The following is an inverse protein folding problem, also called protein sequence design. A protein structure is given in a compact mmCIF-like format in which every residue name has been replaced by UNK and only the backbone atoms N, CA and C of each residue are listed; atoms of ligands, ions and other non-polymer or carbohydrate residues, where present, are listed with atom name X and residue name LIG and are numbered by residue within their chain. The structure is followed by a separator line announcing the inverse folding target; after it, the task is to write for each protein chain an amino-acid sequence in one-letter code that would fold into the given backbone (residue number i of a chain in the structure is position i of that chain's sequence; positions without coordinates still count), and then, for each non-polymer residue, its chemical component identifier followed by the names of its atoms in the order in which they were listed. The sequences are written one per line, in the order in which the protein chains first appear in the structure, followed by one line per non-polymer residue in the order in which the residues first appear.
data_IF_993408007406
#
_entry.id   IF_993408007406
#
_cell.length_a   1.000
_cell.length_b   1.000
_cell.length_c   1.000
_cell.angle_alpha   90.00
_cell.angle_beta   90.00
_cell.angle_gamma   90.00
#
_symmetry.space_group_name_H-M   'P 1'
#
loop_
_entity.id
_entity.type
_entity.pdbx_description
1 polymer ?
#
# COMPACT_ATOMS: atom_id res chain seq x y z
N UNK A 1 5.30 20.59 -18.70
CA UNK A 1 5.69 20.30 -17.19
C UNK A 1 5.24 19.24 -16.81
N UNK A 2 6.27 17.83 -16.43
CA UNK A 2 6.22 17.05 -16.13
C UNK A 2 5.62 17.14 -14.43
N UNK A 3 5.13 16.28 -13.72
CA UNK A 3 4.75 16.52 -12.40
C UNK A 3 6.04 15.45 -11.22
N UNK A 4 6.57 15.78 -10.42
CA UNK A 4 7.13 15.76 -10.08
C UNK A 4 6.51 14.58 -8.87
N UNK A 5 7.08 13.02 -9.21
CA UNK A 5 6.30 11.94 -8.13
C UNK A 5 7.48 11.70 -7.44
N UNK A 6 7.37 11.82 -6.30
CA UNK A 6 8.22 11.25 -4.83
C UNK A 6 7.74 10.69 -3.81
N UNK A 7 8.22 9.40 -3.96
CA UNK A 7 8.08 7.94 -2.72
C UNK A 7 8.57 8.23 -1.65
N UNK A 8 8.15 8.29 -0.89
CA UNK A 8 9.12 8.46 0.81
C UNK A 8 8.43 7.80 2.01
N UNK A 9 9.07 7.26 2.71
CA UNK A 9 8.19 6.91 4.31
C UNK A 9 7.67 7.42 5.08
N UNK A 10 6.54 7.12 5.87
CA UNK A 10 5.67 7.46 6.39
C UNK A 10 6.62 8.32 7.53
N UNK A 11 6.23 9.63 8.06
CA UNK A 11 6.88 10.17 9.24
C UNK A 11 5.61 11.00 9.89
N UNK A 12 5.65 10.96 11.15
CA UNK A 12 4.77 11.72 12.43
C UNK A 12 4.17 12.64 11.79
N UNK A 13 4.48 13.57 10.80
CA UNK A 13 3.79 14.74 10.52
C UNK A 13 3.29 14.44 9.48
N UNK A 14 3.22 13.32 8.80
CA UNK A 14 2.01 12.83 7.82
C UNK A 14 0.68 12.64 8.36
N UNK A 15 0.36 12.70 9.56
CA UNK A 15 -0.94 12.10 10.64
C UNK A 15 -2.03 12.36 9.59
N UNK A 16 -1.97 14.02 9.59
CA UNK A 16 -3.39 14.85 8.90
C UNK A 16 -2.95 14.29 7.62
N UNK A 17 -2.47 14.16 6.46
CA UNK A 17 -2.41 13.88 5.38
C UNK A 17 -2.76 11.80 5.02
N UNK A 18 -2.03 11.57 6.02
CA UNK A 18 -2.53 10.18 6.35
C UNK A 18 -3.36 9.53 6.46
N UNK A 19 -4.37 10.38 7.45
CA UNK A 19 -5.85 10.13 8.10
C UNK A 19 -6.72 10.51 6.58
N UNK A 20 -6.04 11.58 6.15
CA UNK A 20 -7.34 11.70 5.19
C UNK A 20 -7.45 10.87 4.19
N UNK A 21 -6.12 10.33 3.13
CA UNK A 21 -5.98 9.62 2.37
C UNK A 21 -6.57 7.83 2.63
N UNK A 22 -6.25 7.71 4.54
CA UNK A 22 -6.80 6.52 4.62
C UNK A 22 -8.12 6.58 4.52
N UNK A 23 -8.96 7.56 5.04
CA UNK A 23 -10.24 7.76 4.77
C UNK A 23 -10.63 7.77 3.51
N UNK A 24 -10.04 8.02 2.47
CA UNK A 24 -10.49 8.11 1.08
C UNK A 24 -10.34 6.69 0.59
N UNK A 25 -9.12 5.94 0.82
CA UNK A 25 -9.10 4.56 0.96
C UNK A 25 -10.24 3.45 1.60
N UNK A 26 -10.91 3.80 2.58
CA UNK A 26 -11.95 3.26 3.15
C UNK A 26 -13.27 3.56 2.86
N UNK A 27 -13.21 4.61 1.91
CA UNK A 27 -14.34 5.11 1.45
C UNK A 27 -14.49 4.37 -0.13
N UNK A 28 -13.40 3.81 -0.59
CA UNK A 28 -13.71 3.26 -1.72
C UNK A 28 -14.30 1.66 -1.48
N UNK A 29 -13.80 1.71 -0.50
CA UNK A 29 -14.50 -0.33 0.14
C UNK A 29 -15.67 0.20 0.87
N UNK A 30 -16.43 1.47 0.91
CA UNK A 30 -17.60 1.41 1.65
C UNK A 30 -17.80 0.95 3.17
N UNK A 31 -16.23 1.56 3.51
CA UNK A 31 -15.80 1.06 5.23
C UNK A 31 -15.98 2.31 6.19
N UNK A 32 -16.22 2.19 6.99
CA UNK A 32 -15.21 3.21 8.35
C UNK A 32 -14.96 2.26 9.79
N UNK A 33 -13.93 2.59 9.57
CA UNK A 33 -13.45 2.72 11.38
C UNK A 33 -13.07 3.77 12.38
N UNK A 34 -13.11 2.75 13.35
CA UNK A 34 -13.17 3.73 14.42
C UNK A 34 -11.92 4.81 14.69
N UNK A 35 -11.79 5.68 15.41
CA UNK A 35 -10.60 6.51 15.58
C UNK A 35 -9.49 5.35 16.37
N UNK A 36 -9.81 4.50 16.97
CA UNK A 36 -8.63 3.90 17.96
C UNK A 36 -7.99 2.78 16.77
N UNK A 37 -8.85 2.36 15.44
CA UNK A 37 -8.04 1.79 14.65
C UNK A 37 -6.89 2.65 13.83
N UNK A 38 -7.34 3.74 13.70
CA UNK A 38 -6.49 4.98 13.10
C UNK A 38 -5.48 5.09 13.80
N UNK A 39 -5.65 5.41 15.18
CA UNK A 39 -4.62 5.75 16.08
C UNK A 39 -3.74 4.37 16.23
N UNK A 40 -3.86 3.49 16.62
CA UNK A 40 -3.34 2.35 16.89
C UNK A 40 -2.31 1.81 15.41
N UNK A 41 -3.54 1.71 14.25
CA UNK A 41 -2.44 1.87 13.06
C UNK A 41 -1.44 2.14 12.68
N UNK A 42 -1.83 3.75 12.81
CA UNK A 42 -0.42 5.19 12.50
C UNK A 42 0.36 4.79 13.49
N UNK A 43 0.38 4.77 14.80
CA UNK A 43 1.44 4.36 15.53
C UNK A 43 2.49 3.21 15.26
N UNK A 44 1.81 1.47 14.91
CA UNK A 44 2.14 0.72 14.31
C UNK A 44 3.09 1.31 13.12
N UNK A 45 2.96 2.01 12.08
CA UNK A 45 3.85 2.15 10.84
C UNK A 45 4.54 3.13 11.17
N UNK A 46 4.56 3.58 12.66
CA UNK A 46 6.17 4.40 13.15
C UNK A 46 6.93 3.86 13.75
N UNK A 47 6.46 2.43 13.89
CA UNK A 47 8.00 1.35 14.64
C UNK A 47 9.31 1.27 13.75
N UNK A 48 9.94 0.35 14.65
CA UNK A 48 11.55 -0.02 13.66
C UNK A 48 10.95 -1.45 14.08
N UNK A 49 10.21 -1.66 14.47
CA UNK A 49 9.83 -3.60 14.63
C UNK A 49 9.74 -4.17 13.41
N UNK A 50 10.83 -4.90 12.72
CA UNK A 50 10.74 -5.79 11.60
C UNK A 50 9.35 -6.08 11.20
N UNK A 51 8.46 -6.66 12.26
CA UNK A 51 7.25 -7.45 12.28
C UNK A 51 5.73 -6.92 12.25
N UNK A 52 6.15 -5.55 12.02
CA UNK A 52 5.17 -4.42 11.89
C UNK A 52 4.79 -4.09 10.37
N UNK A 53 4.17 -3.44 10.12
CA UNK A 53 3.98 -2.98 8.82
C UNK A 53 4.58 -1.57 8.77
N UNK A 54 4.73 -1.13 7.31
CA UNK A 54 5.54 -0.22 6.75
C UNK A 54 5.14 1.12 5.94
N UNK A 55 4.57 2.51 5.96
CA UNK A 55 4.08 2.88 5.31
C UNK A 55 4.68 4.02 4.38
N UNK A 56 4.08 4.23 2.93
CA UNK A 56 4.92 5.20 2.21
C UNK A 56 4.02 5.89 1.83
N UNK A 57 4.47 7.01 1.37
CA UNK A 57 3.56 8.47 0.66
C UNK A 57 4.06 8.34 0.07
N UNK A 58 3.31 9.07 -1.20
CA UNK A 58 3.83 9.21 -2.77
C UNK A 58 3.08 11.03 -2.56
N UNK A 59 3.94 11.69 -3.10
CA UNK A 59 3.52 13.16 -3.79
C UNK A 59 3.83 13.52 -4.91
N UNK A 60 3.12 14.17 -5.43
CA UNK A 60 2.97 15.27 -6.50
C UNK A 60 3.09 16.52 -6.57
N UNK A 61 4.06 17.06 -6.84
CA UNK A 61 4.83 18.52 -6.45
C UNK A 61 4.46 19.07 -4.85
N UNK A 62 5.39 18.32 -4.00
CA UNK A 62 5.28 17.75 -2.58
C UNK A 62 3.84 17.89 -2.06
N UNK A 63 2.77 17.53 -2.62
CA UNK A 63 1.25 17.45 -2.09
C UNK A 63 1.21 15.97 -1.88
N UNK A 64 0.99 15.50 -0.61
CA UNK A 64 0.42 14.01 -0.38
C UNK A 64 -0.73 13.61 -1.43
N UNK A 65 -0.70 12.93 -1.80
CA UNK A 65 -1.81 12.10 -3.03
C UNK A 65 -1.92 10.21 -2.95
N UNK A 66 -1.10 10.26 -2.85
CA UNK A 66 -1.21 8.42 -2.18
C UNK A 66 -0.47 8.17 -0.77
N UNK A 67 -1.10 6.65 -0.65
CA UNK A 67 -0.60 6.16 0.26
C UNK A 67 -0.34 4.50 -0.07
N UNK A 68 0.77 3.74 0.62
CA UNK A 68 1.26 2.40 0.39
C UNK A 68 1.52 1.74 1.81
N UNK A 69 0.10 0.56 2.44
CA UNK A 69 1.02 0.02 3.56
C UNK A 69 1.72 -1.48 3.21
N UNK A 70 2.80 -2.08 3.78
CA UNK A 70 3.20 -3.32 3.13
C UNK A 70 3.69 -3.96 4.38
N UNK A 71 4.09 -5.35 4.13
CA UNK A 71 4.87 -5.68 5.63
C UNK A 71 5.10 -6.76 5.10
N UNK A 72 6.52 -7.93 5.92
CA UNK A 72 6.74 -8.81 5.18
C UNK A 72 6.60 -9.95 6.48
N UNK A 73 6.48 -11.24 5.93
CA UNK A 73 6.22 -12.22 6.56
C UNK A 73 7.02 -13.30 6.22
N UNK A 74 6.94 -14.45 7.07
CA UNK A 74 7.44 -15.54 6.65
C UNK A 74 6.74 -16.60 5.47
N UNK A 75 7.42 -17.45 4.36
CA UNK A 75 6.67 -18.52 3.58
C UNK A 75 7.43 -19.72 4.37
N UNK A 76 6.27 -20.77 4.27
CA UNK A 76 7.00 -22.19 4.50
C UNK A 76 7.44 -22.55 2.97
N UNK A 77 7.32 -22.00 1.70
CA UNK A 77 8.12 -22.04 0.99
C UNK A 77 9.44 -21.68 0.50
N UNK A 78 9.86 -20.77 1.31
CA UNK A 78 11.15 -20.05 0.84
C UNK A 78 11.70 -19.84 2.07
N UNK A 79 13.01 -19.63 2.05
CA UNK A 79 14.44 -19.19 3.23
C UNK A 79 13.74 -17.74 3.54
N UNK A 80 13.70 -16.88 2.71
CA UNK A 80 13.58 -15.86 2.73
C UNK A 80 12.00 -15.31 2.81
N UNK A 81 11.61 -13.96 3.24
CA UNK A 81 10.20 -13.72 3.80
C UNK A 81 9.58 -13.34 2.19
N UNK A 82 8.56 -12.84 2.34
CA UNK A 82 7.34 -12.30 1.69
C UNK A 82 7.18 -10.83 1.37
N UNK A 83 7.04 -10.32 0.65
CA UNK A 83 6.36 -8.83 0.72
C UNK A 83 4.66 -8.83 0.93
N UNK A 84 4.25 -8.34 1.78
CA UNK A 84 2.29 -8.27 1.32
C UNK A 84 2.40 -6.88 1.34
N UNK A 85 1.94 -6.11 0.21
CA UNK A 85 1.61 -4.83 -0.23
C UNK A 85 -0.25 -5.29 0.20
N UNK A 86 -0.49 -4.30 1.58
CA UNK A 86 -2.21 -4.73 2.42
C UNK A 86 -3.27 -3.34 1.49
N UNK A 87 -2.58 -2.26 1.59
CA UNK A 87 -2.99 -1.43 1.05
C UNK A 87 -2.55 -0.36 -0.39
N UNK A 88 -3.24 0.10 -0.78
CA UNK A 88 -2.93 0.84 -2.22
C UNK A 88 -3.63 1.47 -2.34
N UNK A 89 -3.60 3.36 -2.23
CA UNK A 89 -4.57 4.06 -2.58
C UNK A 89 -3.72 5.25 -3.10
N UNK A 90 -4.53 5.78 -4.05
CA UNK A 90 -4.31 7.20 -4.93
C UNK A 90 -5.21 8.12 -5.19
N UNK A 91 -5.53 9.46 -4.94
CA UNK A 91 -6.45 10.14 -4.80
C UNK A 91 -6.91 10.35 -6.23
N UNK A 92 -8.26 10.11 -6.30
CA UNK A 92 -9.29 10.04 -7.51
C UNK A 92 -8.76 11.37 -8.69
N UNK A 93 -8.51 12.18 -7.44
CA UNK A 93 -7.98 13.77 -8.25
C UNK A 93 -6.67 13.81 -9.05
N UNK A 94 -6.07 12.70 -8.63
CA UNK A 94 -4.44 12.62 -9.16
C UNK A 94 -4.42 11.66 -10.27
N UNK A 95 -5.43 10.98 -10.30
CA UNK A 95 -5.09 9.81 -11.64
C UNK A 95 -4.60 9.74 -12.64
N UNK A 96 -4.09 8.79 -13.31
CA UNK A 96 -3.34 8.76 -14.95
C UNK A 96 -1.86 9.83 -14.77
N UNK A 97 -1.29 9.78 -13.41
CA UNK A 97 -0.03 10.33 -13.71
C UNK A 97 0.97 9.19 -12.81
N UNK A 98 0.58 7.94 -13.25
CA UNK A 98 1.26 6.56 -12.87
C UNK A 98 1.97 6.93 -11.25
N UNK A 99 1.13 7.46 -10.39
CA UNK A 99 1.21 7.06 -8.80
C UNK A 99 0.95 6.02 -8.40
N UNK A 100 -0.02 5.05 -8.83
CA UNK A 100 -0.45 4.17 -8.30
C UNK A 100 0.33 3.17 -8.50
N UNK A 101 1.19 3.04 -10.30
CA UNK A 101 2.81 2.22 -10.56
C UNK A 101 3.70 2.39 -9.22
N UNK A 102 3.80 4.02 -9.49
CA UNK A 102 5.43 4.14 -9.08
C UNK A 102 5.23 3.81 -7.23
N UNK A 103 3.76 3.47 -6.34
CA UNK A 103 3.86 3.27 -5.01
C UNK A 103 4.22 1.51 -4.97
N UNK A 104 3.94 0.77 -5.98
CA UNK A 104 4.05 -0.59 -6.20
C UNK A 104 5.68 -0.57 -6.54
N UNK A 105 6.09 0.12 -7.21
CA UNK A 105 7.72 -0.20 -7.58
C UNK A 105 8.11 0.16 -6.17
N UNK A 106 8.34 1.10 -5.29
CA UNK A 106 8.90 1.23 -4.40
C UNK A 106 8.74 0.73 -3.70
N UNK A 107 7.14 -0.32 -3.14
CA UNK A 107 7.42 -1.10 -2.15
C UNK A 107 7.96 -2.30 -2.56
N UNK A 108 8.43 -2.49 -3.92
CA UNK A 108 9.02 -3.97 -4.43
C UNK A 108 10.41 -3.50 -4.25
N UNK A 109 10.85 -2.50 -4.30
CA UNK A 109 12.18 -1.89 -4.17
C UNK A 109 12.91 -2.17 -3.11
N UNK A 110 11.96 -1.66 -1.90
CA UNK A 110 11.84 -1.86 -0.45
C UNK A 110 11.71 -3.37 -0.14
N UNK A 111 11.44 -4.26 -0.58
CA UNK A 111 11.14 -5.72 -0.66
C UNK A 111 12.60 -6.16 -0.68
N UNK A 112 12.86 -5.70 -2.20
CA UNK A 112 14.51 -6.51 -2.50
C UNK A 112 15.73 -6.12 -1.50
N UNK A 113 15.84 -4.65 -1.04
CA UNK A 113 16.44 -4.08 -0.10
C UNK A 113 16.30 -5.30 1.14
N UNK A 114 15.36 -5.60 1.44
CA UNK A 114 15.23 -6.73 2.51
C UNK A 114 15.70 -8.03 2.08
N UNK A 115 16.13 -8.23 1.17
CA UNK A 115 16.01 -9.69 0.49
C UNK A 115 15.39 -10.15 0.46
N UNK A 116 14.02 -9.94 -0.14
CA UNK A 116 12.73 -10.51 -0.44
C UNK A 116 12.47 -10.15 -1.99
N UNK A 117 11.75 -11.26 -2.12
CA UNK A 117 11.99 -11.29 -4.03
C UNK A 117 10.60 -11.45 -4.40
N UNK A 118 9.57 -11.56 -3.47
CA UNK A 118 8.31 -11.47 -4.31
C UNK A 118 7.28 -10.80 -3.37
N UNK A 119 6.26 -9.76 -3.93
CA UNK A 119 5.51 -8.89 -3.41
C UNK A 119 4.13 -9.36 -4.22
N UNK A 120 3.12 -9.27 -3.27
CA UNK A 120 1.40 -9.97 -3.86
C UNK A 120 0.62 -8.87 -3.11
N UNK A 121 -0.14 -8.61 -3.62
CA UNK A 121 -1.72 -7.90 -2.89
C UNK A 121 -2.72 -8.50 -3.98
N UNK A 122 -4.03 -8.26 -2.86
CA UNK A 122 -5.24 -8.36 -3.47
C UNK A 122 -5.93 -7.94 -3.82
N UNK A 123 -7.20 -7.56 -4.95
CA UNK A 123 -7.89 -6.65 -5.11
C UNK A 123 -9.39 -7.42 -5.43
N UNK A 124 -10.42 -6.78 -5.21
CA UNK A 124 -11.69 -7.14 -4.97
C UNK A 124 -11.78 -7.64 -6.52
N UNK A 125 -12.32 -8.55 -7.00
CA UNK A 125 -12.84 -9.21 -8.70
C UNK A 125 -13.18 -8.01 -9.71
N UNK A 126 -14.16 -7.52 -9.04
CA UNK A 126 -14.51 -6.42 -10.14
C UNK A 126 -14.27 -4.78 -10.05
N UNK A 127 -13.07 -4.75 -9.55
CA UNK A 127 -12.03 -3.46 -9.44
C UNK A 127 -10.93 -3.59 -10.92
N UNK A 128 -11.87 -3.33 -11.67
CA UNK A 128 -11.27 -3.54 -13.29
C UNK A 128 -10.40 -2.11 -13.57
N UNK A 129 -10.85 -1.28 -12.66
CA UNK A 129 -9.73 0.21 -13.09
C UNK A 129 -8.13 -0.49 -12.06
N UNK A 130 -8.68 -0.49 -11.17
CA UNK A 130 -6.86 -1.31 -10.90
C UNK A 130 -6.57 -2.30 -11.50
N UNK A 131 -7.07 -3.28 -11.90
CA UNK A 131 -6.56 -4.55 -12.20
C UNK A 131 -6.01 -4.19 -14.01
N UNK A 132 -6.30 -2.98 -14.55
CA UNK A 132 -5.62 -2.59 -15.74
C UNK A 132 -4.23 -2.17 -15.46
N UNK A 133 -3.79 -1.58 -14.48
CA UNK A 133 -2.59 -1.61 -13.81
C UNK A 133 -2.16 -2.58 -13.42
N UNK A 134 -2.10 -3.78 -12.47
CA UNK A 134 -1.85 -4.96 -11.83
C UNK A 134 -1.53 -5.79 -13.13
N UNK A 135 -2.27 -5.65 -14.21
CA UNK A 135 -1.75 -6.70 -15.01
C UNK A 135 -0.59 -6.47 -16.10
N UNK A 136 -0.53 -5.07 -15.68
CA UNK A 136 0.74 -4.74 -16.46
C UNK A 136 2.46 -4.35 -15.74
N UNK A 137 1.62 -4.45 -14.52
CA UNK A 137 2.91 -4.68 -13.67
C UNK A 137 3.11 -5.93 -12.66
N UNK A 138 2.31 -7.15 -12.94
CA UNK A 138 2.57 -8.16 -12.26
C UNK A 138 2.00 -9.35 -12.80
N UNK A 139 1.56 -10.56 -12.39
CA UNK A 139 0.76 -11.83 -12.82
C UNK A 139 0.14 -11.83 -12.13
N UNK A 140 -1.58 -12.37 -12.07
CA UNK A 140 -2.55 -12.45 -11.20
C UNK A 140 -2.13 -14.21 -11.31
N UNK A 141 -2.31 -14.76 -9.96
CA UNK A 141 -2.31 -16.18 -9.39
C UNK A 141 -3.64 -16.41 -9.40
N UNK A 142 -3.77 -17.90 -9.41
CA UNK A 142 -4.72 -18.69 -9.05
C UNK A 142 -5.31 -19.23 -8.00
N UNK A 143 -4.66 -18.24 -6.73
CA UNK A 143 -5.53 -18.23 -5.84
C UNK A 143 -6.61 -17.50 -5.06
N UNK A 144 -7.49 -18.03 -4.51
CA UNK A 144 -8.60 -16.99 -3.74
C UNK A 144 -8.65 -17.27 -2.49
N UNK A 145 -9.08 -16.19 -1.56
CA UNK A 145 -9.18 -15.81 -0.44
C UNK A 145 -10.38 -16.49 -0.06
N UNK A 146 -10.23 -17.05 1.13
CA UNK A 146 -11.59 -17.46 1.89
C UNK A 146 -11.43 -17.02 3.43
N UNK A 147 -12.35 -16.34 3.76
CA UNK A 147 -12.55 -15.86 5.34
C UNK A 147 -13.57 -16.53 6.35
N UNK A 148 -13.39 -17.02 7.41
CA UNK A 148 -14.00 -17.33 8.49
C UNK A 148 -13.75 -16.94 9.80
N UNK A 149 -15.36 -16.37 9.81
CA UNK A 149 -15.80 -15.29 10.99
C UNK A 149 -16.51 -15.91 12.03
N UNK A 150 -15.81 -15.14 12.94
CA UNK A 150 -17.09 -15.57 14.23
C UNK A 150 -18.46 -14.71 14.30
#
# INVERSE_FOLDING_TARGET
MTDTITIRPLRREDHADWSRLWTGYLEFYETELSEEVYRVSFERLLTDDPHEYSGLIAEVDDQPVGLAHFLFHRSMWTVENTCYLMDLFVDPTIRGKGVGRALIEAVHAAAKAAGVTETYWQTQEFNYKGRMLYDQVASRTPFIIYSKED
#
